data_IF_827642076065
#
_entry.id   IF_827642076065
#
_cell.length_a   1.000
_cell.length_b   1.000
_cell.length_c   1.000
_cell.angle_alpha   90.00
_cell.angle_beta   90.00
_cell.angle_gamma   90.00
#
_symmetry.space_group_name_H-M   'P 1'
#
loop_
_entity.id
_entity.type
_entity.pdbx_description
1 polymer ?
#
# COMPACT_ATOMS: atom_id res chain seq x y z
N UNK A 1 -36.82 -43.95 -57.47
CA UNK A 1 -36.40 -42.42 -57.40
C UNK A 1 -36.93 -41.59 -56.16
N UNK A 2 -38.11 -41.72 -55.80
CA UNK A 2 -38.93 -40.64 -54.84
C UNK A 2 -38.14 -41.05 -53.57
N UNK A 3 -38.28 -42.23 -53.13
CA UNK A 3 -37.74 -43.14 -51.85
C UNK A 3 -36.69 -42.66 -51.20
N UNK A 4 -35.53 -42.60 -52.14
CA UNK A 4 -34.04 -41.96 -51.98
C UNK A 4 -33.91 -40.31 -51.89
N UNK A 5 -34.83 -39.56 -52.23
CA UNK A 5 -34.97 -38.53 -52.44
C UNK A 5 -35.60 -37.64 -51.37
N UNK A 6 -36.75 -38.02 -50.53
CA UNK A 6 -36.99 -38.68 -49.31
C UNK A 6 -36.13 -38.56 -48.46
N UNK A 7 -35.72 -39.84 -48.58
CA UNK A 7 -34.81 -40.50 -47.49
C UNK A 7 -33.35 -39.29 -47.00
N UNK A 8 -32.51 -38.75 -48.47
CA UNK A 8 -31.38 -37.68 -48.65
C UNK A 8 -32.28 -36.19 -47.43
N UNK A 9 -33.15 -36.02 -48.03
CA UNK A 9 -34.10 -34.89 -47.22
C UNK A 9 -34.31 -35.35 -45.93
N UNK A 10 -34.55 -35.90 -45.55
CA UNK A 10 -34.61 -36.29 -44.37
C UNK A 10 -33.20 -36.23 -43.31
N UNK A 11 -32.42 -37.06 -43.91
CA UNK A 11 -30.71 -36.92 -43.42
C UNK A 11 -30.16 -35.63 -43.41
N UNK A 12 -30.83 -34.41 -44.83
CA UNK A 12 -30.15 -33.63 -44.48
C UNK A 12 -31.19 -32.25 -43.09
N UNK A 13 -32.00 -32.63 -43.48
CA UNK A 13 -33.04 -31.85 -42.09
C UNK A 13 -32.39 -32.31 -40.69
N UNK A 14 -32.19 -33.67 -40.89
CA UNK A 14 -31.41 -34.22 -39.29
C UNK A 14 -30.33 -33.45 -39.13
N UNK A 15 -29.34 -32.95 -39.55
CA UNK A 15 -28.00 -32.85 -39.73
C UNK A 15 -27.90 -31.19 -39.36
N UNK A 16 -29.09 -30.85 -40.33
CA UNK A 16 -29.83 -28.84 -40.29
C UNK A 16 -29.50 -28.73 -38.59
N UNK A 17 -30.84 -29.36 -38.41
CA UNK A 17 -30.86 -29.32 -36.63
C UNK A 17 -30.21 -29.72 -35.82
N UNK A 18 -29.05 -30.86 -35.93
CA UNK A 18 -27.79 -30.91 -35.12
C UNK A 18 -27.29 -30.04 -34.98
N UNK A 19 -26.76 -29.49 -36.18
CA UNK A 19 -26.21 -28.26 -36.39
C UNK A 19 -26.54 -27.22 -35.57
N UNK A 20 -27.63 -26.62 -35.40
CA UNK A 20 -28.42 -25.45 -35.23
C UNK A 20 -28.42 -25.82 -33.20
N UNK A 21 -28.39 -27.20 -33.52
CA UNK A 21 -28.82 -27.62 -31.56
C UNK A 21 -26.83 -27.36 -31.14
N UNK A 22 -26.01 -27.87 -31.89
CA UNK A 22 -24.85 -27.48 -31.33
C UNK A 22 -23.92 -26.45 -31.21
N UNK A 23 -24.67 -25.69 -32.56
CA UNK A 23 -23.97 -24.27 -32.17
C UNK A 23 -24.80 -23.45 -31.52
N UNK A 24 -26.01 -24.07 -31.14
CA UNK A 24 -27.10 -23.10 -29.76
C UNK A 24 -26.64 -23.46 -28.36
N UNK A 25 -25.81 -24.79 -28.31
CA UNK A 25 -25.10 -25.26 -26.74
C UNK A 25 -23.92 -24.15 -26.52
N UNK A 26 -23.39 -24.72 -27.31
CA UNK A 26 -21.56 -24.06 -27.71
C UNK A 26 -22.17 -22.65 -27.40
N UNK A 27 -22.96 -21.57 -28.30
CA UNK A 27 -22.98 -20.25 -27.70
C UNK A 27 -23.64 -20.07 -26.21
N UNK A 28 -24.17 -20.89 -25.60
CA UNK A 28 -24.82 -20.61 -24.53
C UNK A 28 -24.05 -21.06 -23.35
N UNK A 29 -22.99 -22.42 -23.42
CA UNK A 29 -22.00 -22.01 -22.68
C UNK A 29 -21.50 -20.80 -22.34
N UNK A 30 -20.72 -20.37 -23.60
CA UNK A 30 -19.98 -19.34 -23.75
C UNK A 30 -20.60 -18.33 -23.08
N UNK A 31 -22.19 -17.89 -23.21
CA UNK A 31 -22.96 -16.91 -22.93
C UNK A 31 -22.75 -16.71 -21.22
N UNK A 32 -22.86 -18.42 -20.89
CA UNK A 32 -23.31 -18.45 -19.08
C UNK A 32 -21.93 -18.17 -18.33
N UNK A 33 -20.41 -18.76 -19.07
CA UNK A 33 -19.44 -17.89 -18.37
C UNK A 33 -19.10 -17.14 -18.78
N UNK A 34 -19.06 -16.19 -19.45
CA UNK A 34 -19.32 -14.58 -19.73
C UNK A 34 -20.64 -13.88 -18.67
N UNK A 35 -21.41 -14.53 -18.39
CA UNK A 35 -22.54 -13.83 -17.07
C UNK A 35 -21.91 -14.40 -15.87
N UNK A 36 -21.72 -15.62 -15.79
CA UNK A 36 -20.90 -15.76 -13.82
C UNK A 36 -19.82 -14.76 -14.14
N UNK A 37 -18.61 -14.53 -15.16
CA UNK A 37 -17.89 -13.62 -14.78
C UNK A 37 -17.97 -12.17 -14.47
N UNK A 38 -19.05 -11.84 -15.43
CA UNK A 38 -19.66 -10.53 -15.34
C UNK A 38 -20.43 -10.50 -13.33
N UNK A 39 -21.18 -11.40 -13.33
CA UNK A 39 -21.59 -10.89 -12.08
C UNK A 39 -20.66 -11.21 -10.69
N UNK A 40 -19.59 -11.56 -10.99
CA UNK A 40 -18.42 -12.37 -10.12
C UNK A 40 -17.69 -10.78 -9.96
N UNK A 41 -17.49 -10.17 -11.30
CA UNK A 41 -16.74 -8.82 -11.59
C UNK A 41 -17.53 -7.69 -10.59
N UNK A 42 -18.82 -7.72 -11.03
CA UNK A 42 -20.09 -6.59 -10.44
C UNK A 42 -19.80 -7.06 -8.91
N UNK A 43 -20.06 -8.29 -8.59
CA UNK A 43 -20.46 -8.16 -7.07
C UNK A 43 -18.87 -7.73 -6.70
N UNK A 44 -17.56 -8.33 -6.51
CA UNK A 44 -16.36 -7.55 -6.48
C UNK A 44 -16.13 -6.22 -6.07
N UNK A 45 -16.38 -5.70 -7.68
CA UNK A 45 -16.53 -4.33 -7.70
C UNK A 45 -17.21 -3.30 -6.63
N UNK A 46 -18.66 -4.11 -6.45
CA UNK A 46 -19.29 -3.60 -5.37
C UNK A 46 -18.97 -3.86 -3.81
N UNK A 47 -18.93 -4.91 -3.57
CA UNK A 47 -17.86 -5.20 -2.00
C UNK A 47 -16.96 -4.07 -2.44
N UNK A 48 -16.04 -4.20 -3.26
CA UNK A 48 -15.02 -3.26 -3.22
C UNK A 48 -14.60 -2.06 -3.01
N UNK A 49 -15.87 -1.03 -3.72
CA UNK A 49 -16.65 0.38 -3.90
C UNK A 49 -16.92 0.22 -1.99
N UNK A 50 -17.55 -0.28 -1.81
CA UNK A 50 -18.32 -0.62 0.03
C UNK A 50 -17.23 -1.15 1.08
N UNK A 51 -16.20 -1.55 0.96
CA UNK A 51 -14.75 -2.05 0.91
C UNK A 51 -14.03 -1.03 1.30
N UNK A 52 -14.02 -0.32 0.09
CA UNK A 52 -13.16 1.40 0.20
C UNK A 52 -14.13 2.06 0.79
N UNK A 53 -15.18 2.88 1.17
CA UNK A 53 -16.24 3.40 1.74
C UNK A 53 -16.47 3.10 3.07
N UNK A 54 -16.49 1.91 3.66
CA UNK A 54 -16.16 1.65 4.97
C UNK A 54 -15.21 2.16 5.67
N UNK A 55 -14.06 1.17 4.60
CA UNK A 55 -12.49 2.20 5.12
C UNK A 55 -12.57 3.61 5.80
N UNK A 56 -13.11 4.29 4.73
CA UNK A 56 -13.28 6.00 4.66
C UNK A 56 -13.79 6.21 5.42
N UNK A 57 -15.14 5.42 5.80
CA UNK A 57 -16.14 6.12 6.58
C UNK A 57 -16.20 5.40 7.82
N UNK A 58 -15.19 4.48 8.24
CA UNK A 58 -15.15 3.83 9.81
C UNK A 58 -13.68 4.69 10.48
N UNK A 59 -13.55 6.09 9.84
CA UNK A 59 -12.41 6.27 9.94
C UNK A 59 -10.56 6.31 9.88
N UNK A 60 -10.76 4.53 9.03
CA UNK A 60 -9.87 3.86 8.75
C UNK A 60 -9.29 4.79 7.36
N UNK A 61 -9.60 6.01 6.78
CA UNK A 61 -9.17 6.59 5.50
C UNK A 61 -7.49 6.98 5.83
N UNK A 62 -7.39 6.95 6.68
CA UNK A 62 -5.98 7.61 7.13
C UNK A 62 -5.18 6.59 7.86
N UNK A 63 -4.60 5.44 7.43
CA UNK A 63 -3.64 4.49 8.40
C UNK A 63 -2.27 5.74 8.84
N UNK A 64 -2.18 5.89 10.17
CA UNK A 64 -1.16 6.12 10.88
C UNK A 64 0.10 5.72 9.86
N UNK A 65 1.46 6.17 9.60
CA UNK A 65 2.29 5.47 8.64
C UNK A 65 3.28 6.16 9.67
N UNK A 66 4.58 5.64 10.67
CA UNK A 66 5.16 6.30 11.10
C UNK A 66 6.64 5.86 9.81
N UNK A 67 7.80 6.34 9.99
CA UNK A 67 8.52 6.17 8.86
C UNK A 67 10.24 5.99 9.90
N UNK A 68 10.67 5.39 10.31
CA UNK A 68 11.80 5.44 10.91
C UNK A 68 12.70 5.77 10.40
N UNK A 69 13.89 6.49 10.21
CA UNK A 69 15.01 6.64 9.59
C UNK A 69 16.19 6.75 9.96
N UNK A 70 17.00 5.80 10.42
CA UNK A 70 18.64 5.82 11.46
C UNK A 70 19.40 6.28 10.87
N UNK A 71 19.93 7.61 11.40
CA UNK A 71 21.11 7.89 10.97
C UNK A 71 22.26 7.62 11.92
N UNK A 72 23.54 7.72 10.91
CA UNK A 72 24.71 7.76 11.23
C UNK A 72 25.95 8.22 10.50
N UNK A 73 26.73 9.41 11.24
CA UNK A 73 27.26 9.87 10.01
C UNK A 73 26.97 10.28 8.40
N UNK A 74 25.47 11.16 8.49
CA UNK A 74 24.74 11.30 7.97
C UNK A 74 24.83 13.01 7.20
N UNK A 75 25.90 13.63 7.93
CA UNK A 75 25.16 15.11 8.23
C UNK A 75 25.31 15.88 6.46
N UNK A 76 25.97 15.12 5.23
CA UNK A 76 25.67 16.39 4.35
C UNK A 76 24.36 15.79 3.60
N UNK A 77 23.61 14.82 4.03
CA UNK A 77 22.90 13.96 2.98
C UNK A 77 21.34 14.03 4.03
N UNK A 78 21.74 14.04 5.12
CA UNK A 78 20.37 14.05 6.31
C UNK A 78 19.20 15.20 6.49
N UNK A 79 19.46 16.17 5.81
CA UNK A 79 18.69 17.19 5.14
C UNK A 79 17.64 17.10 3.97
N UNK A 80 18.58 16.64 2.99
CA UNK A 80 17.61 15.87 2.19
C UNK A 80 17.07 15.06 2.02
N UNK A 81 17.41 13.95 2.89
CA UNK A 81 16.76 12.81 2.76
C UNK A 81 15.40 12.66 3.90
N UNK A 82 15.71 13.58 4.59
CA UNK A 82 14.41 13.89 5.83
C UNK A 82 13.53 14.56 5.00
N UNK A 83 13.52 15.98 4.51
CA UNK A 83 12.58 16.34 3.30
C UNK A 83 12.19 15.45 2.33
N UNK A 84 12.52 15.02 1.70
CA UNK A 84 11.99 13.56 0.90
C UNK A 84 11.15 12.92 1.33
N UNK A 85 11.28 12.71 2.71
CA UNK A 85 10.52 11.81 3.51
C UNK A 85 9.23 12.78 3.58
N UNK A 86 9.94 13.85 4.23
CA UNK A 86 8.28 14.83 4.30
C UNK A 86 7.63 14.76 3.63
N UNK A 87 8.23 14.79 2.05
CA UNK A 87 7.50 15.28 1.00
C UNK A 87 6.26 14.21 0.82
N UNK A 88 6.38 13.13 1.29
CA UNK A 88 5.35 12.08 0.76
C UNK A 88 4.16 12.29 1.41
N UNK A 89 3.69 12.56 0.13
CA UNK A 89 1.45 12.91 0.49
C UNK A 89 0.93 11.52 1.53
N UNK A 90 0.96 11.54 2.37
CA UNK A 90 0.34 10.44 2.90
C UNK A 90 0.00 11.22 4.70
N UNK A 91 -1.82 11.75 4.72
CA UNK A 91 -2.25 12.57 5.33
C UNK A 91 -1.90 12.86 7.15
N UNK A 92 -1.52 11.03 7.45
CA UNK A 92 -1.29 10.59 8.69
C UNK A 92 0.19 9.87 8.73
N UNK A 93 1.28 10.49 8.20
CA UNK A 93 2.82 10.45 8.04
C UNK A 93 3.55 11.09 9.10
N UNK A 94 4.33 9.77 10.43
CA UNK A 94 5.12 10.37 11.14
C UNK A 94 6.40 10.21 10.35
N UNK A 95 7.40 11.29 10.76
CA UNK A 95 8.53 10.76 10.45
C UNK A 95 9.79 10.48 11.68
N UNK A 96 9.81 9.54 12.08
CA UNK A 96 11.21 9.48 13.20
C UNK A 96 12.54 9.48 12.80
N UNK A 97 13.01 10.15 12.85
CA UNK A 97 14.88 10.00 13.07
C UNK A 97 15.73 9.79 14.09
N UNK A 98 16.31 8.61 13.68
CA UNK A 98 17.05 8.08 14.79
C UNK A 98 18.63 8.72 14.39
N UNK A 99 18.99 9.21 15.41
CA UNK A 99 20.76 9.75 15.53
C UNK A 99 21.18 8.31 16.44
N UNK A 100 22.15 7.83 15.78
CA UNK A 100 22.95 6.69 16.48
C UNK A 100 24.25 7.12 16.81
N UNK A 101 24.36 8.23 17.62
CA UNK A 101 25.62 8.64 18.17
C UNK A 101 26.57 9.00 16.99
N UNK A 102 26.00 10.21 16.03
CA UNK A 102 26.81 10.71 14.98
C UNK A 102 28.21 11.25 15.59
N UNK A 103 29.17 11.66 15.13
CA UNK A 103 30.25 12.37 15.16
C UNK A 103 30.80 13.96 14.12
N UNK A 104 29.66 13.48 13.09
CA UNK A 104 29.72 14.71 11.88
C UNK A 104 29.03 15.50 12.06
N UNK A 105 28.17 15.70 13.05
CA UNK A 105 27.57 16.82 12.65
C UNK A 105 25.88 16.42 11.82
N UNK A 106 25.50 15.10 11.86
CA UNK A 106 24.45 15.29 11.52
C UNK A 106 23.28 15.93 12.23
N UNK A 107 23.35 15.64 13.59
CA UNK A 107 22.23 16.34 15.04
C UNK A 107 22.13 17.73 14.46
N UNK A 108 23.39 18.54 14.41
CA UNK A 108 23.72 19.87 13.95
C UNK A 108 22.82 20.46 12.87
N UNK A 109 22.84 19.28 11.74
CA UNK A 109 22.38 20.15 10.26
C UNK A 109 21.09 19.94 10.29
N UNK A 110 20.47 18.47 11.50
CA UNK A 110 18.86 18.50 11.64
C UNK A 110 18.12 19.58 12.52
N UNK A 111 19.06 19.96 13.61
CA UNK A 111 18.61 20.83 14.41
C UNK A 111 18.24 22.27 13.64
N UNK A 112 19.65 22.60 12.90
CA UNK A 112 19.15 24.05 12.46
C UNK A 112 18.30 23.87 11.12
N UNK A 113 18.39 23.00 10.33
CA UNK A 113 17.37 22.75 9.05
C UNK A 113 16.18 22.65 9.58
N UNK A 114 15.59 22.17 10.44
CA UNK A 114 14.20 21.98 11.27
C UNK A 114 13.59 22.65 12.36
N UNK A 115 14.61 23.70 12.67
CA UNK A 115 14.05 24.40 13.80
C UNK A 115 13.86 23.39 15.25
N UNK A 116 14.70 22.59 15.19
CA UNK A 116 14.15 21.30 16.52
C UNK A 116 14.37 22.12 17.38
N UNK A 117 13.74 21.39 18.45
CA UNK A 117 13.57 21.79 19.99
C UNK A 117 13.74 20.75 20.86
N UNK A 118 14.26 20.75 22.09
CA UNK A 118 14.38 19.55 23.28
C UNK A 118 12.77 19.32 23.74
N UNK A 119 12.40 17.92 23.13
CA UNK A 119 10.90 18.11 24.01
C UNK A 119 11.12 16.87 24.94
N UNK A 120 10.31 17.23 26.34
CA UNK A 120 10.18 16.35 27.21
C UNK A 120 9.45 15.42 27.53
N UNK A 121 9.55 14.71 26.10
CA UNK A 121 9.05 13.23 26.09
C UNK A 121 9.73 12.56 26.98
N UNK A 122 7.93 11.67 27.95
CA UNK A 122 8.27 10.40 28.62
C UNK A 122 8.85 8.97 27.52
N UNK A 123 10.06 8.90 28.00
CA UNK A 123 10.10 7.54 27.30
C UNK A 123 10.55 6.34 28.82
N UNK A 124 9.96 5.46 28.34
CA UNK A 124 10.24 4.45 28.95
C UNK A 124 10.68 3.17 28.56
N UNK A 125 11.70 3.06 28.53
CA UNK A 125 12.99 1.88 27.53
C UNK A 125 11.83 0.48 27.58
N UNK A 126 11.38 -0.14 26.85
CA UNK A 126 10.41 -1.50 26.85
C UNK A 126 11.62 -2.66 26.43
N UNK A 127 12.58 -2.35 25.49
CA UNK A 127 14.04 -3.02 25.27
C UNK A 127 14.82 -2.11 25.92
N UNK A 128 16.12 -3.45 25.95
CA UNK A 128 17.16 -3.00 26.26
C UNK A 128 18.00 -2.15 25.08
N UNK A 129 17.82 -1.04 25.40
CA UNK A 129 18.60 -0.17 23.90
C UNK A 129 20.18 0.55 24.68
N UNK A 130 20.87 0.72 24.02
CA UNK A 130 21.72 2.43 24.78
C UNK A 130 21.01 3.35 24.74
N UNK A 131 21.47 3.85 25.75
CA UNK A 131 20.92 5.34 26.46
C UNK A 131 20.18 6.27 25.22
N UNK A 132 18.72 6.75 25.11
CA UNK A 132 18.30 8.12 24.50
C UNK A 132 19.13 9.83 25.45
N UNK A 133 19.73 9.80 24.78
CA UNK A 133 20.29 11.71 24.87
C UNK A 133 19.69 12.69 25.14
N UNK A 134 19.02 12.62 23.81
CA UNK A 134 17.90 13.79 23.78
C UNK A 134 16.63 13.47 22.62
N UNK A 135 15.49 14.00 22.94
CA UNK A 135 14.40 13.72 22.09
C UNK A 135 14.32 14.87 20.98
N UNK A 136 14.24 15.57 19.97
CA UNK A 136 13.62 16.64 19.52
C UNK A 136 12.48 16.81 18.73
N UNK A 137 11.96 17.74 18.61
CA UNK A 137 10.60 18.08 18.19
C UNK A 137 10.57 19.10 17.27
N UNK A 138 10.29 19.23 15.78
CA UNK A 138 10.20 20.35 15.41
C UNK A 138 8.88 21.40 15.24
N UNK A 139 9.60 22.75 15.16
CA UNK A 139 8.21 23.94 15.11
C UNK A 139 7.38 23.80 14.06
N UNK A 140 8.12 23.67 12.84
CA UNK A 140 7.87 23.95 11.12
C UNK A 140 7.19 22.62 10.64
N UNK A 141 7.96 21.33 11.60
CA UNK A 141 6.77 20.42 11.02
C UNK A 141 6.69 19.42 12.02
N UNK A 142 5.41 19.44 12.22
CA UNK A 142 5.01 18.92 13.77
C UNK A 142 4.75 17.29 13.31
N UNK A 143 4.92 16.38 12.24
CA UNK A 143 5.10 15.20 11.96
C UNK A 143 6.66 14.89 11.52
N UNK A 144 7.56 15.80 12.46
CA UNK A 144 8.88 14.75 12.63
C UNK A 144 9.46 15.60 14.03
N UNK A 145 9.72 14.41 14.36
CA UNK A 145 10.58 13.92 15.86
C UNK A 145 12.17 13.27 15.24
N UNK A 146 13.02 13.60 16.61
CA UNK A 146 14.10 13.42 15.98
C UNK A 146 14.73 12.69 17.72
N UNK A 147 15.67 11.32 17.91
CA UNK A 147 16.02 10.77 18.61
C UNK A 147 16.98 10.63 18.58
N UNK A 148 18.21 11.63 19.24
CA UNK A 148 19.37 11.63 19.63
C UNK A 148 19.82 10.04 20.67
N UNK A 149 20.79 8.98 20.20
CA UNK A 149 20.74 8.14 21.11
C UNK A 149 22.45 7.79 21.27
N UNK A 150 23.01 7.27 22.18
CA UNK A 150 24.46 6.55 21.86
C UNK A 150 24.62 5.84 20.78
N UNK A 151 25.81 5.53 19.87
CA UNK A 151 25.56 4.41 19.64
C UNK A 151 25.62 3.54 19.73
N UNK A 152 24.47 2.76 19.24
CA UNK A 152 24.16 1.27 19.62
C UNK A 152 25.51 0.07 18.76
N UNK A 153 25.88 -0.21 17.66
CA UNK A 153 26.64 -0.88 16.53
C UNK A 153 25.25 -1.61 15.96
N UNK A 154 25.98 -2.27 14.67
CA UNK A 154 24.98 -2.81 13.61
C UNK A 154 23.96 -4.03 14.25
N UNK A 155 23.83 -4.12 15.21
CA UNK A 155 23.39 -5.25 16.10
C UNK A 155 21.95 -4.87 17.20
N UNK A 156 21.89 -3.34 17.43
CA UNK A 156 21.24 -2.44 18.14
C UNK A 156 19.83 -2.05 17.17
#
# INVERSE_FOLDING_TARGET
MLAFKEMVRALLLFWDWAGLFYFALVNGLYLWMAWRALKEIQLRKRLRRLYWSMRTARGCGEIPVSIICPAYNEGKNIVQSVQSLLGINLPNLEVVVVNDGSTDGTLDELVRAFELYPSKCLYEPVVRIKPVRAIYASQRHQNLVVVDKENGGKAD
#
